data_IF_323999348439
#
_entry.id   IF_323999348439
#
_cell.length_a   1.000
_cell.length_b   1.000
_cell.length_c   1.000
_cell.angle_alpha   90.00
_cell.angle_beta   90.00
_cell.angle_gamma   90.00
#
_symmetry.space_group_name_H-M   'P 1'
#
loop_
_entity.id
_entity.type
_entity.pdbx_description
1 polymer ?
#
# COMPACT_ATOMS: atom_id res chain seq x y z
N UNK A 1 11.14 15.78 11.09
CA UNK A 1 11.71 14.48 11.78
C UNK A 1 10.28 13.79 12.30
N UNK A 2 9.99 12.80 11.94
CA UNK A 2 9.05 12.15 12.76
C UNK A 2 8.76 11.24 13.93
N UNK A 3 8.64 11.36 14.87
CA UNK A 3 8.75 10.46 16.14
C UNK A 3 8.52 8.58 16.25
N UNK A 4 9.47 8.20 16.89
CA UNK A 4 9.42 6.97 16.98
C UNK A 4 7.92 5.96 17.31
N UNK A 5 7.42 7.16 17.91
CA UNK A 5 6.00 6.98 18.64
C UNK A 5 5.12 6.41 17.64
N UNK A 6 5.30 7.63 16.71
CA UNK A 6 4.41 7.61 15.64
C UNK A 6 4.53 6.34 14.46
N UNK A 7 5.55 6.46 14.02
CA UNK A 7 6.26 5.02 13.63
C UNK A 7 5.68 3.75 14.16
N UNK A 8 5.44 3.70 15.63
CA UNK A 8 5.13 2.03 15.98
C UNK A 8 3.78 2.06 16.15
N UNK A 9 2.54 2.75 15.59
CA UNK A 9 1.63 3.15 14.70
C UNK A 9 0.88 2.26 14.09
N UNK A 10 2.13 2.15 12.93
CA UNK A 10 2.51 1.49 11.60
C UNK A 10 2.44 -0.14 11.91
N UNK A 11 1.30 -0.87 11.66
CA UNK A 11 1.86 -2.02 11.65
C UNK A 11 2.93 -2.99 11.41
N UNK A 12 3.15 -2.82 10.12
CA UNK A 12 3.95 -2.76 9.60
C UNK A 12 5.60 -2.76 10.39
N UNK A 13 5.59 -1.71 11.00
CA UNK A 13 6.92 -1.15 11.92
C UNK A 13 6.83 -1.56 13.46
N UNK A 14 5.82 -2.48 13.58
CA UNK A 14 5.28 -2.81 15.35
C UNK A 14 6.73 -3.62 15.72
N UNK A 15 7.04 -3.79 15.24
CA UNK A 15 8.57 -5.34 15.81
C UNK A 15 9.35 -4.49 15.60
N UNK A 16 10.07 -3.67 14.83
CA UNK A 16 11.09 -3.02 13.95
C UNK A 16 11.85 -2.46 15.69
N UNK A 17 13.47 -2.87 15.56
CA UNK A 17 14.14 -1.81 16.44
C UNK A 17 13.73 -0.23 16.37
N UNK A 18 13.91 0.08 17.84
CA UNK A 18 13.88 1.57 17.81
C UNK A 18 15.19 2.92 17.34
N UNK A 19 16.52 1.80 16.82
CA UNK A 19 17.10 2.48 16.51
C UNK A 19 17.10 2.35 15.09
N UNK A 20 16.17 1.48 14.26
CA UNK A 20 15.99 1.60 12.77
C UNK A 20 14.51 2.13 12.83
N UNK A 21 14.05 2.46 13.48
CA UNK A 21 12.87 3.19 13.22
C UNK A 21 13.37 4.66 13.99
N UNK A 22 14.61 4.79 14.36
CA UNK A 22 14.87 6.96 14.63
C UNK A 22 15.75 6.91 12.90
N UNK A 23 16.04 5.68 12.11
CA UNK A 23 16.77 6.21 10.91
C UNK A 23 15.55 6.52 10.21
N UNK A 24 14.07 5.60 10.02
CA UNK A 24 13.03 6.27 9.40
C UNK A 24 12.74 7.70 9.31
N UNK A 25 12.69 7.59 10.93
CA UNK A 25 12.03 8.88 11.22
C UNK A 25 12.47 10.27 10.86
N UNK A 26 14.24 9.73 10.74
CA UNK A 26 15.24 11.14 10.30
C UNK A 26 14.36 11.67 9.05
N UNK A 27 14.41 11.01 8.02
CA UNK A 27 13.89 10.70 6.30
C UNK A 27 12.71 11.07 6.17
N UNK A 28 11.75 10.61 7.40
CA UNK A 28 10.37 10.81 7.05
C UNK A 28 9.85 12.10 6.74
N UNK A 29 8.54 12.30 6.53
CA UNK A 29 7.75 13.59 6.62
C UNK A 29 6.41 12.91 6.71
N UNK A 30 5.58 13.66 7.87
CA UNK A 30 4.40 13.77 8.00
C UNK A 30 3.80 15.12 7.40
N UNK A 31 2.23 14.73 6.85
CA UNK A 31 1.36 16.16 6.19
C UNK A 31 0.09 15.78 6.38
N UNK A 32 -0.17 16.70 6.25
CA UNK A 32 -2.14 16.47 6.12
C UNK A 32 -2.59 16.81 5.29
N UNK A 33 -3.67 15.69 4.41
CA UNK A 33 -4.22 16.10 3.50
C UNK A 33 -5.76 16.28 3.26
N UNK A 34 -6.18 16.96 2.80
CA UNK A 34 -7.66 17.25 2.72
C UNK A 34 -8.62 15.95 1.83
N UNK A 35 -9.87 15.77 2.40
CA UNK A 35 -10.85 14.81 1.44
C UNK A 35 -10.46 15.19 -0.08
N UNK A 36 -10.53 13.84 -0.69
CA UNK A 36 -10.60 14.71 -1.88
C UNK A 36 -9.20 14.69 -2.85
N UNK A 37 -7.60 14.63 -1.80
CA UNK A 37 -6.68 14.77 -2.40
C UNK A 37 -5.94 12.97 -2.96
N UNK A 38 -5.72 13.77 -4.17
CA UNK A 38 -5.49 12.12 -5.08
C UNK A 38 -4.13 12.51 -5.12
N UNK A 39 -3.39 11.57 -4.14
CA UNK A 39 -1.97 11.30 -3.84
C UNK A 39 -1.12 10.71 -5.30
N UNK A 40 -1.66 10.39 -5.88
CA UNK A 40 -0.99 9.93 -7.33
C UNK A 40 -2.08 8.67 -7.88
N UNK A 41 -1.80 8.85 -9.09
CA UNK A 41 -2.74 7.64 -10.04
C UNK A 41 -2.39 6.71 -11.04
N UNK A 42 -2.76 6.03 -11.52
CA UNK A 42 -2.84 4.62 -12.35
C UNK A 42 -1.89 4.93 -13.04
N UNK A 43 -0.78 4.36 -13.55
CA UNK A 43 -0.09 4.89 -14.58
C UNK A 43 1.09 5.92 -14.19
N UNK A 44 1.24 6.60 -13.28
CA UNK A 44 1.84 7.71 -12.52
C UNK A 44 3.51 6.73 -12.11
N UNK A 45 4.48 7.16 -12.02
CA UNK A 45 5.13 6.54 -11.20
C UNK A 45 4.93 6.76 -9.21
N UNK A 46 5.02 5.85 -8.70
CA UNK A 46 5.12 6.33 -7.33
C UNK A 46 6.76 5.92 -6.36
N UNK A 47 6.71 7.12 -6.20
CA UNK A 47 8.11 7.68 -6.05
C UNK A 47 8.03 7.73 -4.15
N UNK A 48 7.33 7.60 -3.63
CA UNK A 48 7.10 7.62 -1.87
C UNK A 48 6.11 6.42 -1.76
N UNK A 49 6.76 5.50 -0.44
CA UNK A 49 5.95 4.79 0.02
C UNK A 49 5.21 5.72 1.12
N UNK A 50 3.89 5.33 1.81
CA UNK A 50 3.07 6.00 2.40
C UNK A 50 2.80 5.27 3.78
N UNK A 51 2.76 5.74 4.61
CA UNK A 51 2.00 5.29 6.33
C UNK A 51 0.94 6.31 6.43
N UNK A 52 -0.21 5.85 6.78
CA UNK A 52 -1.70 6.47 7.21
C UNK A 52 -1.69 6.64 8.85
N UNK A 53 -1.25 7.50 9.50
CA UNK A 53 -1.76 8.04 10.79
C UNK A 53 -2.66 8.03 10.82
N UNK A 54 -3.94 8.70 10.56
CA UNK A 54 -5.01 8.85 10.48
C UNK A 54 -5.84 9.33 9.01
N UNK A 55 -7.20 8.96 9.68
CA UNK A 55 -7.80 8.93 8.19
C UNK A 55 -7.65 7.69 7.13
N UNK A 56 -8.48 7.61 6.15
CA UNK A 56 -8.49 6.45 4.90
C UNK A 56 -8.61 6.90 3.77
N UNK A 57 -7.58 6.16 3.41
CA UNK A 57 -7.17 6.81 1.37
C UNK A 57 -7.96 5.54 0.50
N UNK A 58 -8.40 5.84 0.16
CA UNK A 58 -9.06 4.56 -1.03
C UNK A 58 -8.05 4.29 -2.14
N UNK A 59 -7.75 2.93 -2.52
CA UNK A 59 -6.96 2.80 -3.30
C UNK A 59 -8.06 2.44 -4.59
N UNK A 60 -8.50 3.20 -6.07
CA UNK A 60 -9.52 2.89 -7.07
C UNK A 60 -8.67 2.16 -8.27
N UNK A 61 -9.63 1.72 -9.28
CA UNK A 61 -8.97 1.65 -10.53
C UNK A 61 -10.26 1.32 -11.47
N UNK A 62 -10.13 2.71 -12.42
CA UNK A 62 -11.22 2.71 -13.28
C UNK A 62 -11.50 1.50 -14.39
N UNK A 63 -12.48 0.68 -14.44
CA UNK A 63 -13.46 -0.14 -14.77
C UNK A 63 -13.80 0.35 -16.05
N UNK A 64 -14.27 1.76 -16.18
CA UNK A 64 -14.59 2.56 -17.33
C UNK A 64 -15.33 4.15 -17.38
N UNK A 65 -15.25 5.07 -18.36
CA UNK A 65 -14.92 6.29 -18.36
C UNK A 65 -15.64 6.99 -17.23
N UNK A 66 -16.55 6.31 -16.50
CA UNK A 66 -18.00 6.40 -16.00
C UNK A 66 -18.05 5.92 -14.41
N UNK A 67 -17.01 4.84 -14.30
CA UNK A 67 -17.28 3.78 -12.98
C UNK A 67 -15.48 3.41 -12.61
N UNK A 68 -15.04 3.90 -11.21
CA UNK A 68 -14.36 3.38 -10.04
C UNK A 68 -14.72 2.46 -9.29
N UNK A 69 -13.61 1.61 -9.60
CA UNK A 69 -14.02 0.08 -8.46
C UNK A 69 -12.96 0.56 -7.36
N UNK A 70 -13.02 0.77 -5.41
CA UNK A 70 -12.59 0.61 -4.70
C UNK A 70 -11.78 -0.60 -4.70
N UNK A 71 -10.24 -1.22 -4.96
CA UNK A 71 -10.02 -1.97 -4.37
C UNK A 71 -9.71 -2.62 -2.76
N UNK A 72 -9.06 -1.77 -1.97
CA UNK A 72 -8.56 -1.52 -1.14
C UNK A 72 -9.38 -0.28 -0.16
N UNK A 73 -9.43 0.20 0.67
CA UNK A 73 -9.33 1.03 1.67
C UNK A 73 -8.16 0.67 3.20
N UNK A 74 -7.39 1.95 2.94
CA UNK A 74 -6.05 1.97 3.52
C UNK A 74 -6.70 3.18 5.02
N UNK A 75 -6.45 2.11 5.96
CA UNK A 75 -7.12 2.59 7.52
C UNK A 75 -5.66 3.37 8.15
N UNK A 76 -5.86 3.92 9.11
CA UNK A 76 -4.88 4.15 9.94
C UNK A 76 -3.93 2.99 10.50
N UNK A 77 -2.56 3.39 10.52
CA UNK A 77 -1.54 1.89 10.94
C UNK A 77 -1.02 1.39 9.87
N UNK A 78 -2.23 1.42 8.49
CA UNK A 78 -1.56 0.57 7.20
C UNK A 78 -0.97 1.77 6.29
N UNK A 79 -0.26 0.89 5.34
CA UNK A 79 0.56 1.39 4.53
C UNK A 79 0.14 1.31 3.21
N UNK A 80 0.58 2.39 2.09
CA UNK A 80 0.40 1.79 0.65
C UNK A 80 1.99 2.25 -0.41
N UNK A 81 1.77 2.17 -1.21
CA UNK A 81 2.96 2.87 -2.15
C UNK A 81 4.30 1.88 -1.84
N UNK A 82 4.11 0.61 -1.87
CA UNK A 82 5.27 -0.36 -1.71
C UNK A 82 6.14 -0.63 -2.76
N UNK A 83 6.04 -0.36 -4.14
CA UNK A 83 6.64 -0.06 -5.56
C UNK A 83 7.50 0.51 -5.28
N UNK A 84 7.63 2.05 -4.87
CA UNK A 84 8.82 3.42 -4.38
C UNK A 84 9.92 2.66 -3.05
N UNK A 85 9.65 1.45 -3.17
CA UNK A 85 10.53 0.84 -2.00
C UNK A 85 11.22 -0.64 -2.39
N UNK A 86 10.71 -0.96 -4.05
CA UNK A 86 11.70 -2.11 -4.78
C UNK A 86 12.77 -0.97 -5.92
N UNK A 87 11.68 -1.35 -7.07
CA UNK A 87 12.39 -0.35 -8.12
C UNK A 87 11.70 0.58 -8.85
N UNK A 88 10.88 1.52 -7.85
CA UNK A 88 9.78 2.12 -8.66
C UNK A 88 8.78 1.30 -9.59
N UNK A 89 8.39 2.43 -10.29
CA UNK A 89 7.27 1.36 -11.40
C UNK A 89 5.99 2.66 -11.32
N UNK A 90 5.15 2.32 -12.71
CA UNK A 90 3.67 2.97 -12.59
C UNK A 90 2.62 2.37 -11.42
N UNK A 91 2.09 3.00 -11.18
CA UNK A 91 0.63 2.75 -10.55
C UNK A 91 0.42 1.96 -10.81
N UNK A 92 -0.65 0.81 -10.33
CA UNK A 92 -1.38 0.12 -11.13
C UNK A 92 -2.90 0.31 -9.66
N UNK A 93 -3.20 1.45 -9.53
CA UNK A 93 -4.34 2.32 -8.98
C UNK A 93 -3.77 3.92 -8.63
N UNK A 94 -5.07 4.62 -8.40
CA UNK A 94 -5.09 5.49 -7.83
C UNK A 94 -5.42 5.75 -6.53
N UNK A 95 -4.70 6.72 -5.76
CA UNK A 95 -4.92 6.53 -4.37
C UNK A 95 -5.51 8.13 -4.25
N UNK A 96 -6.46 7.92 -3.15
CA UNK A 96 -7.70 9.18 -2.59
C UNK A 96 -7.71 9.10 -1.44
N UNK A 97 -7.68 10.35 -0.96
CA UNK A 97 -8.00 10.89 0.38
C UNK A 97 -9.55 10.45 1.11
N UNK A 98 -10.45 9.67 1.48
CA UNK A 98 -11.59 9.62 2.11
C UNK A 98 -12.12 10.78 2.45
N UNK A 99 -10.85 11.19 3.46
CA UNK A 99 -11.68 11.84 4.48
C UNK A 99 -10.71 12.65 4.86
N UNK A 100 -10.21 13.75 5.75
CA UNK A 100 -8.48 14.24 6.73
C UNK A 100 -7.92 12.94 6.40
N UNK A 101 -6.57 12.91 5.97
CA UNK A 101 -5.48 12.16 6.34
C UNK A 101 -4.17 12.85 7.26
N UNK A 102 -3.88 12.03 8.00
CA UNK A 102 -2.58 12.45 8.33
C UNK A 102 -1.63 11.66 7.80
N UNK A 103 -0.41 11.50 7.04
CA UNK A 103 0.09 10.60 5.95
C UNK A 103 1.87 10.89 6.39
N UNK A 104 2.90 9.69 7.15
CA UNK A 104 4.00 9.81 6.81
C UNK A 104 4.50 9.33 5.54
N UNK A 105 5.36 10.45 4.52
CA UNK A 105 5.51 10.00 3.19
C UNK A 105 7.26 9.83 3.87
N UNK A 106 7.65 8.85 3.01
CA UNK A 106 8.90 8.11 3.00
C UNK A 106 9.42 8.28 1.41
N UNK A 107 10.47 8.85 1.14
CA UNK A 107 10.75 8.97 -0.58
C UNK A 107 11.31 7.55 -0.55
N UNK A 108 11.61 6.92 -1.98
CA UNK A 108 11.80 5.84 -2.23
C UNK A 108 13.11 5.91 -2.35
N UNK A 109 13.72 7.21 -2.84
CA UNK A 109 15.29 6.82 -3.41
C UNK A 109 16.47 7.20 -1.51
N UNK A 110 15.43 8.35 -0.77
CA UNK A 110 16.44 7.84 0.30
C UNK A 110 16.06 6.37 1.41
N UNK A 111 15.13 5.62 0.95
CA UNK A 111 14.92 4.50 1.59
C UNK A 111 15.54 3.50 0.95
N UNK A 112 16.52 3.68 -0.45
CA UNK A 112 17.31 2.80 -0.91
C UNK A 112 18.75 2.83 -0.41
N UNK A 113 19.12 3.97 -0.60
CA UNK A 113 20.26 4.65 0.51
C UNK A 113 20.19 3.88 1.96
N UNK A 114 19.05 4.00 2.65
CA UNK A 114 18.77 3.40 3.75
C UNK A 114 19.64 2.23 3.64
N UNK A 115 18.72 1.61 2.58
CA UNK A 115 19.09 -0.20 2.59
C UNK A 115 20.59 -0.83 1.91
N UNK A 116 21.15 0.11 1.30
CA UNK A 116 22.59 0.03 1.26
C UNK A 116 23.59 0.35 2.34
N UNK A 117 23.29 0.81 3.36
CA UNK A 117 23.96 0.59 4.03
C UNK A 117 23.46 0.03 5.84
N UNK A 118 22.23 -0.85 5.30
CA UNK A 118 21.60 -0.97 6.10
C UNK A 118 20.60 -2.46 5.96
N UNK A 119 21.43 -3.39 5.91
CA UNK A 119 20.30 -4.89 5.27
C UNK A 119 19.66 -4.97 6.36
N UNK A 120 19.50 -4.71 8.07
CA UNK A 120 18.79 -5.13 8.88
C UNK A 120 17.27 -4.32 8.66
N UNK A 121 17.55 -2.95 7.92
CA UNK A 121 16.71 -1.88 8.15
C UNK A 121 15.80 -2.91 6.70
N UNK A 122 16.62 -3.67 5.98
CA UNK A 122 15.72 -3.50 4.74
C UNK A 122 14.77 -4.91 4.91
N UNK A 123 15.59 -6.00 5.98
CA UNK A 123 15.51 -7.19 5.83
C UNK A 123 13.37 -6.88 7.09
N UNK A 124 13.79 -6.14 7.96
CA UNK A 124 12.48 -6.01 8.84
C UNK A 124 11.03 -5.25 7.56
N UNK A 125 11.74 -3.93 7.27
CA UNK A 125 10.72 -3.87 6.02
C UNK A 125 10.29 -4.75 4.64
N UNK A 126 10.82 -4.96 4.14
CA UNK A 126 10.45 -6.21 3.22
C UNK A 126 10.00 -7.33 4.03
N UNK A 127 10.29 -7.72 4.83
CA UNK A 127 9.38 -8.50 5.68
C UNK A 127 7.86 -7.95 5.86
N UNK A 128 7.84 -6.91 6.70
CA UNK A 128 6.73 -6.05 6.71
C UNK A 128 5.93 -5.93 5.61
N UNK A 129 6.33 -5.57 4.33
CA UNK A 129 5.77 -5.69 2.99
C UNK A 129 5.38 -6.70 2.46
N UNK A 130 5.95 -8.05 2.94
CA UNK A 130 5.56 -9.34 2.21
C UNK A 130 4.12 -9.81 3.50
N UNK A 131 4.01 -9.24 4.63
CA UNK A 131 2.95 -9.88 5.61
C UNK A 131 1.45 -8.99 4.79
N UNK A 132 2.00 -7.81 4.52
CA UNK A 132 0.80 -7.59 4.19
C UNK A 132 0.66 -7.66 3.21
N UNK A 133 1.29 -7.80 2.02
CA UNK A 133 0.91 -7.99 0.66
C UNK A 133 -0.34 -9.34 1.08
N UNK A 134 0.59 -10.50 1.71
CA UNK A 134 0.05 -11.73 1.73
C UNK A 134 -1.63 -11.75 2.44
N UNK A 135 -1.69 -10.38 3.35
CA UNK A 135 -3.15 -10.44 3.84
C UNK A 135 -3.60 -9.93 3.10
N UNK A 136 -3.31 -8.88 1.95
CA UNK A 136 -4.04 -8.10 1.13
C UNK A 136 -4.96 -9.19 0.12
N UNK A 137 -3.86 -10.22 -0.24
CA UNK A 137 -4.43 -11.38 -1.58
C UNK A 137 -5.39 -12.06 -0.93
N UNK A 138 -4.89 -12.48 0.80
CA UNK A 138 -5.69 -13.45 1.24
C UNK A 138 -7.33 -12.81 1.41
N UNK A 139 -7.19 -11.29 1.50
CA UNK A 139 -8.81 -10.63 1.67
C UNK A 139 -9.13 -10.42 0.14
N UNK A 140 -8.79 -10.51 -0.71
CA UNK A 140 -9.16 -10.14 -1.78
C UNK A 140 -9.37 -11.33 -2.56
N UNK A 141 -8.71 -12.67 -2.07
CA UNK A 141 -9.30 -14.07 -2.63
C UNK A 141 -10.60 -14.16 -2.32
N UNK A 142 -11.36 -14.02 -0.57
CA UNK A 142 -12.24 -14.02 0.40
C UNK A 142 -13.15 -13.62 -0.18
N UNK A 143 -13.16 -12.32 -0.82
CA UNK A 143 -14.08 -11.29 -1.55
C UNK A 143 -14.48 -11.65 -2.80
N UNK A 144 -13.27 -12.21 -3.48
CA UNK A 144 -13.77 -12.53 -4.99
C UNK A 144 -14.33 -14.12 -4.82
N UNK A 145 -14.38 -14.87 -4.02
CA UNK A 145 -15.19 -16.23 -3.28
C UNK A 145 -16.14 -16.28 -2.97
N UNK A 146 -16.95 -14.81 -2.18
CA UNK A 146 -17.67 -14.11 -1.46
C UNK A 146 -19.05 -13.81 -2.75
N UNK A 147 -17.90 -13.36 -3.63
CA UNK A 147 -18.82 -12.68 -4.61
C UNK A 147 -19.85 -13.75 -5.59
N UNK A 148 -18.63 -14.43 -5.87
CA UNK A 148 -18.89 -15.34 -6.56
C UNK A 148 -20.26 -16.61 -6.06
N UNK A 149 -19.94 -16.70 -4.74
CA UNK A 149 -20.55 -17.70 -4.03
C UNK A 149 -22.41 -16.76 -4.31
N UNK A 150 -22.29 -15.37 -4.02
CA UNK A 150 -23.34 -14.66 -4.40
C UNK A 150 -24.22 -14.70 -5.79
N UNK A 151 -23.44 -15.16 -6.93
CA UNK A 151 -23.59 -15.14 -8.28
C UNK A 151 -23.73 -16.48 -8.53
N UNK A 152 -24.74 -17.22 -8.42
CA UNK A 152 -24.17 -18.85 -8.93
C UNK A 152 -24.04 -18.95 -10.46
N UNK A 153 -24.80 -17.72 -11.36
CA UNK A 153 -25.01 -17.59 -12.83
C UNK A 153 -23.04 -17.46 -13.31
N UNK A 154 -22.26 -17.08 -12.68
CA UNK A 154 -20.71 -17.12 -13.29
C UNK A 154 -20.25 -18.09 -12.43
N UNK A 155 -20.42 -18.71 -12.40
CA UNK A 155 -19.80 -20.63 -11.92
C UNK A 155 -19.45 -21.17 -13.48
N UNK A 156 -20.52 -20.79 -14.26
CA UNK A 156 -19.94 -21.35 -15.80
C UNK A 156 -18.69 -20.67 -16.31
N UNK A 157 -18.08 -19.31 -16.06
CA UNK A 157 -16.99 -18.37 -16.14
C UNK A 157 -16.20 -18.86 -15.77
N UNK A 158 -16.20 -19.30 -14.39
CA UNK A 158 -14.77 -19.86 -13.34
C UNK A 158 -13.54 -20.70 -13.88
N UNK A 159 -14.00 -21.58 -15.30
CA UNK A 159 -13.04 -22.43 -15.74
C UNK A 159 -12.35 -21.71 -16.57
N UNK A 160 -12.61 -20.54 -16.78
CA UNK A 160 -12.29 -19.44 -17.83
C UNK A 160 -10.59 -18.84 -17.34
N UNK A 161 -10.71 -18.49 -16.17
CA UNK A 161 -9.70 -17.69 -15.29
C UNK A 161 -8.34 -18.28 -15.34
N UNK A 162 -8.65 -19.76 -15.33
CA UNK A 162 -7.41 -20.70 -15.59
C UNK A 162 -6.85 -20.44 -16.48
N UNK A 163 -7.23 -20.32 -17.74
CA UNK A 163 -6.64 -20.17 -19.29
C UNK A 163 -6.50 -18.62 -19.72
N UNK A 164 -6.91 -17.71 -18.66
CA UNK A 164 -6.81 -16.34 -18.56
C UNK A 164 -5.08 -15.65 -17.97
N UNK A 165 -4.40 -16.89 -17.69
CA UNK A 165 -3.09 -16.80 -16.28
C UNK A 165 -2.17 -16.69 -17.64
N UNK A 166 -1.52 -15.70 -17.59
CA UNK A 166 -0.42 -15.42 -18.55
C UNK A 166 0.79 -16.40 -18.56
N UNK A 167 1.04 -17.14 -19.16
CA UNK A 167 2.25 -18.60 -19.37
C UNK A 167 3.73 -17.40 -18.72
N UNK A 168 4.40 -17.31 -18.06
CA UNK A 168 5.43 -16.72 -17.51
C UNK A 168 6.57 -17.70 -17.76
#
# INVERSE_FOLDING_TARGET
MVKIQDLRHIRMLEKMPDRLLALIGQQAQLSIFSTGTCLFRTGENVDAFFMVMMGQVALTVALNPDMDVILENIQSGRTFGSSALISGGPASYTAICQEPCEIITLSGERMQQLFETNDELGFYLMAGVARQYKTSMDARAKMIMKTLARHPEMKPFIHDIETLTPAY
#
